data_IF_729087601303
#
_entry.id   IF_729087601303
#
_cell.length_a   1.000
_cell.length_b   1.000
_cell.length_c   1.000
_cell.angle_alpha   90.00
_cell.angle_beta   90.00
_cell.angle_gamma   90.00
#
_symmetry.space_group_name_H-M   'P 1'
#
loop_
_entity.id
_entity.type
_entity.pdbx_description
1 polymer ?
#
# COMPACT_ATOMS: atom_id res chain seq x y z
N UNK A 1 -27.78 18.24 9.83
CA UNK A 1 -26.70 17.72 9.93
C UNK A 1 -25.92 16.67 9.52
N UNK A 2 -25.59 15.67 8.80
CA UNK A 2 -24.89 14.24 8.38
C UNK A 2 -23.65 14.72 8.52
N UNK A 3 -22.92 14.31 10.12
CA UNK A 3 -22.04 14.16 10.32
C UNK A 3 -21.34 12.93 9.30
N UNK A 4 -20.28 13.29 9.54
CA UNK A 4 -19.15 12.06 8.76
C UNK A 4 -19.39 10.55 9.01
N UNK A 5 -20.21 10.86 10.62
CA UNK A 5 -20.42 9.33 11.89
C UNK A 5 -22.11 9.10 10.92
N UNK A 6 -23.23 9.60 9.97
CA UNK A 6 -24.40 8.79 9.74
C UNK A 6 -24.27 8.31 8.12
N UNK A 7 -23.04 7.99 7.94
CA UNK A 7 -23.03 7.77 6.53
C UNK A 7 -22.83 5.69 6.76
N UNK A 8 -23.59 5.26 6.15
CA UNK A 8 -23.39 3.40 6.54
C UNK A 8 -22.13 3.15 6.43
N UNK A 9 -21.25 2.55 7.24
CA UNK A 9 -19.74 2.16 7.14
C UNK A 9 -19.74 1.47 5.38
N UNK A 10 -20.17 0.90 4.81
CA UNK A 10 -20.11 0.20 3.66
C UNK A 10 -19.88 1.66 2.68
N UNK A 11 -20.00 2.67 2.76
CA UNK A 11 -19.79 3.86 2.12
C UNK A 11 -18.70 4.65 2.63
N UNK A 12 -18.04 4.30 3.51
CA UNK A 12 -17.00 5.18 4.13
C UNK A 12 -15.68 4.59 3.46
N UNK A 13 -15.55 2.73 3.71
CA UNK A 13 -14.04 2.25 3.21
C UNK A 13 -14.95 1.52 2.01
N UNK A 14 -14.01 1.94 0.79
CA UNK A 14 -14.22 1.04 -0.68
C UNK A 14 -12.88 0.14 -0.25
N UNK A 15 -13.47 -1.55 -0.57
CA UNK A 15 -12.32 -1.96 -0.93
C UNK A 15 -11.59 -2.06 -1.66
N UNK A 16 -11.22 -1.19 -2.80
CA UNK A 16 -10.27 -0.71 -3.47
C UNK A 16 -9.71 0.08 -2.45
N UNK A 17 -10.24 1.20 -2.07
CA UNK A 17 -8.58 2.30 -1.26
C UNK A 17 -8.27 1.68 -0.35
N UNK A 18 -8.88 0.30 0.14
CA UNK A 18 -7.62 -0.23 1.37
C UNK A 18 -6.54 -1.32 0.47
N UNK A 19 -7.25 -1.71 -1.09
CA UNK A 19 -5.94 -2.76 -1.46
C UNK A 19 -5.14 -1.58 -2.10
N UNK A 20 -5.60 -0.59 -2.67
CA UNK A 20 -4.87 0.47 -3.39
C UNK A 20 -3.96 1.11 -2.42
N UNK A 21 -3.86 1.09 -1.05
CA UNK A 21 -2.91 1.50 0.18
C UNK A 21 -2.35 0.48 0.86
N UNK A 22 -2.80 -0.97 0.61
CA UNK A 22 -1.72 -1.73 1.21
C UNK A 22 -0.61 -1.76 -0.10
N UNK A 23 -0.95 -1.97 -1.81
CA UNK A 23 -0.23 -2.47 -2.55
C UNK A 23 0.53 -0.70 -2.98
N UNK A 24 0.11 0.55 -2.38
CA UNK A 24 0.88 1.28 -2.37
C UNK A 24 2.09 1.31 -1.08
N UNK A 25 1.87 0.91 -0.14
CA UNK A 25 2.26 1.14 1.09
C UNK A 25 3.60 -0.44 0.71
N UNK A 26 3.21 -1.34 0.22
CA UNK A 26 4.09 -2.48 -0.37
C UNK A 26 5.40 -2.13 -1.47
N UNK A 27 5.02 -1.02 -2.29
CA UNK A 27 5.97 -0.48 -3.77
C UNK A 27 6.46 0.86 -3.07
N UNK A 28 5.81 1.52 -1.78
CA UNK A 28 6.97 2.64 -1.47
C UNK A 28 7.65 1.86 -0.44
N UNK A 29 7.67 0.88 -0.35
CA UNK A 29 8.98 0.31 0.75
C UNK A 29 9.97 -0.57 -0.33
N UNK A 30 9.05 -1.39 -0.90
CA UNK A 30 10.44 -1.94 -1.89
C UNK A 30 10.83 -1.18 -2.79
N UNK A 31 10.52 -0.27 -3.36
CA UNK A 31 11.08 1.05 -4.62
C UNK A 31 12.44 1.29 -3.18
N UNK A 32 11.77 2.10 -2.22
CA UNK A 32 12.67 3.29 -1.33
C UNK A 32 13.90 2.21 -0.79
N UNK A 33 13.44 0.81 -0.51
CA UNK A 33 14.59 0.08 -0.67
C UNK A 33 15.41 -0.16 -1.03
N UNK A 34 15.00 -0.31 -2.40
CA UNK A 34 16.08 -1.29 -3.66
C UNK A 34 16.48 0.30 -4.35
N UNK A 35 15.96 0.89 -4.63
CA UNK A 35 16.07 1.86 -5.70
C UNK A 35 17.36 2.66 -5.79
N UNK A 36 17.87 2.70 -4.28
CA UNK A 36 19.08 3.47 -4.30
C UNK A 36 20.29 2.19 -5.09
N UNK A 37 20.12 0.78 -4.28
CA UNK A 37 21.02 -0.14 -4.73
C UNK A 37 20.76 -0.60 -6.76
N UNK A 38 19.68 -0.08 -7.14
CA UNK A 38 19.46 -0.26 -8.83
C UNK A 38 20.16 0.73 -9.54
N UNK A 39 20.93 1.61 -8.88
CA UNK A 39 20.71 3.08 -8.89
C UNK A 39 22.91 3.07 -8.87
N UNK A 40 23.32 2.16 -8.40
CA UNK A 40 24.86 1.91 -8.08
C UNK A 40 24.90 0.97 -9.43
N UNK A 41 26.70 0.91 -10.17
CA UNK A 41 26.78 -0.06 -10.64
C UNK A 41 27.12 -0.97 -10.27
N UNK A 42 26.89 -1.43 -8.75
CA UNK A 42 27.32 -3.50 -8.58
C UNK A 42 25.26 -3.74 -8.18
N UNK A 43 24.20 -3.18 -8.78
CA UNK A 43 22.74 -3.68 -8.94
C UNK A 43 23.12 -5.29 -9.19
N UNK A 44 22.87 -6.19 -8.23
CA UNK A 44 22.03 -7.50 -8.11
C UNK A 44 20.91 -7.47 -8.89
N UNK A 45 20.72 -8.67 -9.91
CA UNK A 45 19.19 -8.83 -10.41
C UNK A 45 18.02 -8.68 -9.70
N UNK A 46 18.52 -9.42 -8.10
CA UNK A 46 17.27 -9.53 -7.00
C UNK A 46 17.01 -8.33 -6.84
N UNK A 47 17.94 -7.35 -6.44
CA UNK A 47 17.66 -5.29 -6.15
C UNK A 47 16.80 -5.21 -7.30
N UNK A 48 17.02 -5.22 -8.50
CA UNK A 48 16.28 -4.66 -9.49
C UNK A 48 14.79 -5.58 -10.00
N UNK A 49 14.81 -6.70 -9.56
CA UNK A 49 13.67 -7.66 -9.94
C UNK A 49 12.71 -6.64 -8.59
N UNK A 50 13.10 -6.75 -7.40
CA UNK A 50 12.69 -6.05 -6.16
C UNK A 50 11.99 -4.48 -6.73
N UNK A 51 12.81 -3.97 -6.62
CA UNK A 51 12.76 -2.46 -7.02
C UNK A 51 11.51 -2.45 -8.37
N UNK A 52 11.53 -3.55 -9.32
CA UNK A 52 10.77 -3.55 -10.57
C UNK A 52 9.30 -3.99 -9.85
N UNK A 53 9.02 -4.69 -8.85
CA UNK A 53 7.83 -5.55 -8.10
C UNK A 53 7.43 -4.37 -7.62
N UNK A 54 7.91 -3.11 -7.15
CA UNK A 54 8.19 -2.42 -6.09
C UNK A 54 7.28 -1.44 -6.88
N UNK A 55 7.45 -1.43 -8.22
CA UNK A 55 7.25 -0.61 -9.24
C UNK A 55 5.74 -0.72 -9.34
N UNK A 56 5.57 -1.92 -10.08
CA UNK A 56 4.06 -2.62 -10.63
C UNK A 56 3.28 -2.59 -9.56
N UNK A 57 3.86 -2.61 -8.20
CA UNK A 57 2.72 -1.87 -6.91
C UNK A 57 2.21 -1.02 -6.86
N UNK A 58 3.17 -0.11 -6.94
CA UNK A 58 2.97 1.62 -7.39
C UNK A 58 1.73 1.86 -8.38
N UNK A 59 2.24 0.99 -9.59
CA UNK A 59 1.07 2.12 -10.77
C UNK A 59 0.02 1.13 -10.36
N UNK A 60 0.14 -0.23 -9.84
CA UNK A 60 -0.83 -0.98 -9.41
C UNK A 60 -1.89 -0.28 -8.89
N UNK A 61 -1.35 0.69 -7.87
CA UNK A 61 -2.27 1.18 -6.69
C UNK A 61 -2.88 2.89 -7.12
N UNK A 62 -1.75 3.55 -7.60
CA UNK A 62 -2.64 4.24 -8.41
C UNK A 62 -3.91 3.89 -9.31
N UNK A 63 -3.84 3.06 -10.76
CA UNK A 63 -4.50 2.98 -11.63
C UNK A 63 -5.84 2.07 -10.72
N UNK A 64 -5.90 1.39 -9.21
CA UNK A 64 -6.61 1.29 -8.39
C UNK A 64 -7.32 2.54 -7.56
N UNK A 65 -6.70 3.16 -7.24
CA UNK A 65 -7.66 4.78 -7.15
C UNK A 65 -8.45 4.81 -8.27
N UNK A 66 -7.70 5.72 -9.30
CA UNK A 66 -8.04 6.55 -10.41
C UNK A 66 -9.13 5.58 -11.06
N UNK A 67 -9.16 4.42 -10.95
CA UNK A 67 -10.33 3.76 -11.64
C UNK A 67 -11.29 2.65 -10.59
N UNK A 68 -11.88 2.97 -9.34
CA UNK A 68 -12.34 2.62 -8.79
C UNK A 68 -13.83 1.18 -8.84
N UNK A 69 -13.92 1.68 -10.27
CA UNK A 69 -15.00 1.13 -10.35
C UNK A 69 -14.43 -0.85 -11.20
N UNK A 70 -13.39 -0.75 -10.95
CA UNK A 70 -12.71 -2.20 -11.63
C UNK A 70 -13.09 -3.36 -10.41
N UNK A 71 -13.18 -3.03 -9.68
CA UNK A 71 -13.39 -3.89 -8.48
C UNK A 71 -14.92 -3.90 -7.51
N UNK A 72 -15.15 -4.71 -7.75
CA UNK A 72 -16.65 -5.23 -7.66
C UNK A 72 -16.63 -4.39 -5.88
N UNK A 73 -17.40 -3.47 -5.81
CA UNK A 73 -17.99 -3.12 -4.42
C UNK A 73 -19.08 -3.26 -3.49
N UNK A 74 -19.04 -4.48 -2.85
CA UNK A 74 -20.35 -5.00 -2.18
C UNK A 74 -20.75 -4.15 -1.60
N UNK A 75 -22.44 -4.66 -1.30
CA UNK A 75 -23.48 -3.88 -0.84
C UNK A 75 -23.58 -3.91 0.84
N UNK A 76 -22.69 -5.46 0.89
CA UNK A 76 -22.46 -5.78 2.58
C UNK A 76 -21.47 -4.97 3.63
N UNK A 77 -22.04 -4.58 4.64
CA UNK A 77 -21.15 -3.56 5.86
C UNK A 77 -19.34 -4.28 5.48
N UNK A 78 -19.25 -3.12 5.89
CA UNK A 78 -17.65 -3.74 5.18
C UNK A 78 -16.95 -4.53 6.31
N UNK A 79 -16.65 -5.82 5.81
CA UNK A 79 -16.02 -6.79 6.56
C UNK A 79 -15.16 -6.12 7.31
N UNK A 80 -14.57 -6.90 9.07
CA UNK A 80 -13.68 -6.10 9.71
C UNK A 80 -11.89 -6.25 8.78
N UNK A 81 -11.65 -7.31 7.93
CA UNK A 81 -10.35 -7.27 7.85
C UNK A 81 -10.43 -5.66 6.54
N UNK A 82 -11.59 -5.51 6.65
CA UNK A 82 -10.33 -4.11 5.69
C UNK A 82 -10.55 -2.49 6.77
N UNK A 83 -10.53 -3.09 7.67
CA UNK A 83 -10.19 -1.98 9.38
C UNK A 83 -8.91 -2.86 10.05
N UNK A 84 -8.79 -4.01 9.82
CA UNK A 84 -7.65 -4.71 10.65
C UNK A 84 -6.31 -3.94 9.43
N UNK A 85 -6.33 -4.71 8.09
CA UNK A 85 -5.42 -5.09 7.17
C UNK A 85 -4.73 -4.05 7.18
N UNK A 86 -5.47 -2.37 6.88
CA UNK A 86 -4.17 -1.32 6.45
C UNK A 86 -3.73 -0.74 8.18
N UNK A 87 -4.22 -1.06 9.16
CA UNK A 87 -3.50 -1.14 10.69
C UNK A 87 -2.35 -2.24 10.65
N UNK A 88 -2.49 -3.43 10.00
CA UNK A 88 -1.39 -3.93 10.48
C UNK A 88 -0.35 -3.93 9.33
N UNK A 89 -0.71 -3.16 8.15
CA UNK A 89 0.20 -3.27 7.15
C UNK A 89 1.02 -1.97 7.36
N UNK A 90 0.43 -0.73 8.14
CA UNK A 90 0.79 0.60 8.40
C UNK A 90 1.85 0.31 9.43
N UNK A 91 1.41 -0.42 10.73
CA UNK A 91 2.66 -0.55 12.13
C UNK A 91 3.66 -1.74 11.15
N UNK A 92 3.83 -3.22 10.34
CA UNK A 92 4.71 -3.21 9.78
C UNK A 92 5.79 -2.59 9.16
N UNK A 93 5.02 -1.89 8.30
CA UNK A 93 6.00 -0.46 7.33
C UNK A 93 6.37 0.42 8.05
N UNK A 94 5.99 0.44 9.56
CA UNK A 94 6.47 1.21 10.35
C UNK A 94 7.73 1.08 10.98
N UNK A 95 7.94 -0.67 11.10
CA UNK A 95 9.18 -1.30 12.16
C UNK A 95 9.61 -1.54 10.91
N UNK A 96 9.69 -1.47 9.40
CA UNK A 96 10.56 -1.64 8.70
C UNK A 96 11.51 -0.59 8.26
N UNK A 97 10.86 0.43 7.79
CA UNK A 97 11.39 2.08 8.32
C UNK A 97 12.20 2.59 9.01
N UNK A 98 11.52 1.80 10.70
CA UNK A 98 12.29 2.57 11.85
C UNK A 98 14.42 1.58 11.60
N UNK A 99 13.51 0.28 11.55
CA UNK A 99 14.80 -0.16 11.00
C UNK A 99 15.64 0.07 10.67
N UNK A 100 15.28 0.47 9.09
CA UNK A 100 16.42 0.84 8.22
C UNK A 100 16.60 2.53 8.72
N UNK A 101 16.28 2.98 9.23
CA UNK A 101 16.68 4.34 9.49
C UNK A 101 17.83 3.91 10.74
N UNK A 102 17.62 3.19 11.50
CA UNK A 102 18.29 2.69 13.06
C UNK A 102 19.92 2.45 12.59
N UNK A 103 19.78 1.84 11.04
CA UNK A 103 21.22 0.97 10.43
C UNK A 103 21.71 2.49 9.60
N UNK A 104 21.27 3.60 9.55
CA UNK A 104 21.84 4.38 8.64
C UNK A 104 22.67 5.63 9.82
N UNK A 105 22.45 5.33 11.58
CA UNK A 105 22.60 6.27 12.23
C UNK A 105 24.06 5.67 13.06
#
# INVERSE_FOLDING_TARGET
MATALSSPLSQRVRRVDVLAYVFGLMGILYVGEFAVAVLTAGATTYEAGMAALGGFALLGAVQMYRNPGTLRNGLEPAPAYLYVLPVVSTGASLVLVVGWVATLA
#
